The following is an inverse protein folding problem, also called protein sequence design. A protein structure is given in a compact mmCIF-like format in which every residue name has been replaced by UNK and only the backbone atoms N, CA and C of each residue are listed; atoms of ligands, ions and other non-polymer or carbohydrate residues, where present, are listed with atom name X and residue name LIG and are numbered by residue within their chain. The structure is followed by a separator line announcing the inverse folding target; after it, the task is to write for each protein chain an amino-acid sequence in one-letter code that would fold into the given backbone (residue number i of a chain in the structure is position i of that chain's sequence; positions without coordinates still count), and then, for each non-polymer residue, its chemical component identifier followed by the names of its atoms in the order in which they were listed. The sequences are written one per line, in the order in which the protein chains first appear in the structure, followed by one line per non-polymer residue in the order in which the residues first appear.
data_IF_808819458989
#
_entry.id   IF_808819458989
#
_cell.length_a   1.000
_cell.length_b   1.000
_cell.length_c   1.000
_cell.angle_alpha   90.00
_cell.angle_beta   90.00
_cell.angle_gamma   90.00
#
_symmetry.space_group_name_H-M   'P 1'
#
loop_
_entity.id
_entity.type
_entity.pdbx_description
1 polymer ?
#
# COMPACT_ATOMS: atom_id res chain seq x y z
N UNK A 1 14.81 -21.50 -12.01
CA UNK A 1 14.90 -20.39 -12.00
C UNK A 1 15.78 -19.69 -12.16
N UNK A 2 16.59 -18.99 -13.10
CA UNK A 2 18.00 -17.91 -13.06
C UNK A 2 17.63 -17.32 -11.56
N UNK A 3 18.94 -17.42 -11.17
CA UNK A 3 19.29 -16.84 -9.89
C UNK A 3 18.96 -15.28 -9.97
N UNK A 4 19.57 -14.76 -11.29
CA UNK A 4 19.42 -13.27 -10.90
C UNK A 4 17.88 -13.10 -11.14
N UNK A 5 16.58 -14.15 -12.11
CA UNK A 5 15.48 -13.77 -11.92
C UNK A 5 14.45 -14.20 -10.44
N UNK A 6 15.30 -15.10 -9.99
CA UNK A 6 14.87 -14.99 -8.47
C UNK A 6 14.72 -13.85 -7.71
N UNK A 7 16.75 -13.30 -7.15
CA UNK A 7 16.74 -11.91 -6.95
C UNK A 7 15.95 -10.92 -7.13
N UNK A 8 15.78 -10.79 -8.44
CA UNK A 8 14.41 -9.74 -9.10
C UNK A 8 13.21 -9.82 -8.30
N UNK A 9 12.64 -11.03 -8.49
CA UNK A 9 11.42 -11.08 -7.98
C UNK A 9 10.82 -10.93 -6.36
N UNK A 10 12.76 -11.32 -5.60
CA UNK A 10 12.64 -11.07 -4.03
C UNK A 10 12.66 -9.76 -4.14
N UNK A 11 13.55 -9.20 -4.28
CA UNK A 11 13.35 -7.95 -4.32
C UNK A 11 12.23 -6.99 -4.33
N UNK A 12 11.28 -7.25 -5.17
CA UNK A 12 10.31 -6.67 -5.88
C UNK A 12 8.81 -7.54 -4.54
N UNK A 13 9.05 -8.51 -4.22
CA UNK A 13 8.13 -9.18 -2.98
C UNK A 13 8.58 -7.81 -2.08
N UNK A 14 9.76 -7.86 -1.87
CA UNK A 14 10.05 -6.81 0.07
C UNK A 14 10.09 -5.10 -0.37
N UNK A 15 9.88 -4.66 -1.80
CA UNK A 15 9.45 -3.49 -2.01
C UNK A 15 7.76 -3.15 -1.90
N UNK A 16 6.75 -4.10 -1.90
CA UNK A 16 5.42 -4.55 -2.46
C UNK A 16 5.51 -4.84 -0.76
N UNK A 17 5.71 -5.64 0.04
CA UNK A 17 5.23 -5.89 1.60
C UNK A 17 5.95 -4.51 2.20
N UNK A 18 7.11 -3.66 2.08
CA UNK A 18 7.23 -2.44 2.61
C UNK A 18 6.31 -1.26 2.04
N UNK A 19 6.00 -1.09 1.63
CA UNK A 19 4.87 -0.24 1.07
C UNK A 19 3.49 -1.21 1.75
N UNK A 20 2.78 -2.06 1.45
CA UNK A 20 1.69 -2.62 2.24
C UNK A 20 1.84 -1.97 3.95
N UNK A 21 3.06 -2.01 4.81
CA UNK A 21 3.05 -1.67 5.89
C UNK A 21 3.29 -0.15 6.22
N UNK A 22 3.47 0.58 4.93
CA UNK A 22 3.55 2.48 5.06
C UNK A 22 1.88 2.44 4.52
N UNK A 23 1.27 1.89 3.75
CA UNK A 23 -0.26 2.05 4.01
C UNK A 23 -0.98 1.37 5.16
N UNK A 24 -0.87 0.59 5.53
CA UNK A 24 -1.19 0.18 7.12
C UNK A 24 -1.01 1.05 8.33
N UNK A 25 0.55 1.67 8.09
CA UNK A 25 0.79 2.85 9.11
C UNK A 25 0.04 4.01 8.60
N UNK A 26 -0.21 4.58 7.27
CA UNK A 26 -0.78 5.54 7.04
C UNK A 26 -2.56 5.68 7.55
N UNK A 27 -3.16 4.38 7.63
CA UNK A 27 -5.05 4.26 7.88
C UNK A 27 -4.32 4.33 9.20
N UNK A 28 -3.30 3.59 9.92
CA UNK A 28 -3.74 4.04 11.68
C UNK A 28 -3.47 5.60 11.87
N UNK A 29 -2.41 5.86 11.38
CA UNK A 29 -2.21 7.34 11.57
C UNK A 29 -3.73 8.28 11.27
N UNK A 30 -4.38 8.12 10.62
CA UNK A 30 -5.61 8.78 9.77
C UNK A 30 -6.80 8.72 11.25
N UNK A 31 -6.79 7.29 12.35
CA UNK A 31 -7.58 6.81 13.18
C UNK A 31 -7.31 7.94 14.32
N UNK A 32 -5.98 7.63 14.61
CA UNK A 32 -5.29 8.56 15.75
C UNK A 32 -5.27 9.86 16.06
N UNK A 33 -4.99 10.60 14.88
CA UNK A 33 -4.76 12.11 14.22
C UNK A 33 -3.57 12.44 15.10
N UNK A 34 -2.48 12.17 14.25
CA UNK A 34 -0.88 12.41 14.79
C UNK A 34 -1.04 14.45 14.84
N UNK A 35 0.49 14.32 15.59
CA UNK A 35 0.97 15.96 15.09
C UNK A 35 1.52 16.29 13.47
N UNK A 36 0.16 16.88 12.80
CA UNK A 36 0.27 17.26 10.95
C UNK A 36 1.76 17.79 10.92
N UNK A 37 2.93 18.54 12.02
CA UNK A 37 4.09 19.24 11.82
C UNK A 37 4.99 18.02 11.76
N UNK A 38 5.00 16.47 12.21
CA UNK A 38 5.49 15.98 12.60
C UNK A 38 6.39 15.15 10.74
N UNK A 39 7.37 15.21 10.64
CA UNK A 39 8.23 14.82 9.24
C UNK A 39 7.74 13.25 8.99
N UNK A 40 7.97 12.50 9.55
CA UNK A 40 7.86 11.26 9.28
C UNK A 40 5.74 11.35 9.16
N UNK A 41 5.13 12.01 9.51
CA UNK A 41 3.75 11.91 9.46
C UNK A 41 3.72 12.37 7.90
N UNK A 42 4.41 13.49 7.40
CA UNK A 42 3.98 14.07 6.60
C UNK A 42 4.45 13.21 5.40
N UNK A 43 5.84 12.43 5.62
CA UNK A 43 6.37 11.49 4.79
C UNK A 43 5.47 10.32 4.37
N UNK A 44 4.81 9.86 5.58
CA UNK A 44 3.81 8.61 5.48
C UNK A 44 2.99 9.14 4.34
N UNK A 45 2.15 10.15 4.89
CA UNK A 45 1.09 11.11 3.68
C UNK A 45 1.29 11.02 2.26
N UNK A 46 2.89 11.66 2.16
CA UNK A 46 2.75 12.02 0.66
C UNK A 46 3.02 10.91 0.21
N UNK A 47 4.14 9.43 0.75
CA UNK A 47 3.96 8.13 0.16
C UNK A 47 2.70 7.61 -0.25
N UNK A 48 1.60 7.85 0.97
CA UNK A 48 0.23 7.03 0.32
C UNK A 48 -0.72 7.87 -0.80
N UNK A 49 -0.61 9.10 -0.11
CA UNK A 49 -1.68 9.93 -0.97
C UNK A 49 -2.30 9.84 -2.71
N UNK A 50 -1.20 9.62 -3.34
CA UNK A 50 -1.45 9.47 -5.04
C UNK A 50 -1.92 7.81 -5.40
N UNK A 51 -1.75 6.79 -4.24
CA UNK A 51 -2.67 5.80 -4.35
C UNK A 51 -3.96 6.09 -3.76
N UNK A 52 -3.74 6.68 -2.71
CA UNK A 52 -5.79 7.38 -1.78
C UNK A 52 -6.21 7.84 -2.74
N UNK A 53 -5.67 8.58 -3.55
CA UNK A 53 -6.63 9.92 -4.19
C UNK A 53 -7.14 9.20 -5.59
N UNK A 54 -5.86 8.18 -6.35
CA UNK A 54 -6.06 7.33 -7.18
C UNK A 54 -7.57 5.97 -7.02
N UNK A 55 -7.27 5.48 -5.78
CA UNK A 55 -8.61 4.71 -5.75
C UNK A 55 -9.45 5.66 -5.20
N UNK A 56 -9.49 6.47 -4.17
CA UNK A 56 -10.98 7.11 -3.97
C UNK A 56 -11.47 8.34 -5.07
N UNK A 57 -10.69 8.37 -6.34
CA UNK A 57 -11.41 8.56 -7.60
C UNK A 57 -12.42 7.79 -8.56
N UNK A 58 -11.56 6.83 -8.36
CA UNK A 58 -11.90 5.31 -9.35
C UNK A 58 -13.16 4.79 -8.66
N UNK A 59 -13.24 4.75 -7.53
CA UNK A 59 -14.21 4.15 -6.50
C UNK A 59 -14.46 4.85 -5.87
N UNK A 60 -15.48 6.21 -6.04
CA UNK A 60 -15.65 6.87 -4.87
C UNK A 60 -16.70 6.39 -3.73
N UNK A 61 -17.38 5.07 -4.13
CA UNK A 61 -18.61 4.27 -3.07
C UNK A 61 -17.57 3.94 -1.89
N UNK A 62 -16.09 3.87 -2.37
CA UNK A 62 -15.32 3.21 -0.38
C UNK A 62 -14.93 4.26 0.21
N UNK A 63 -15.37 5.85 0.11
CA UNK A 63 -15.68 6.68 0.74
C UNK A 63 -17.05 7.00 1.52
N UNK A 64 -17.28 6.28 2.56
CA UNK A 64 -18.73 6.32 3.04
C UNK A 64 -18.82 6.96 4.69
N UNK A 65 -19.56 8.12 4.69
CA UNK A 65 -20.00 8.61 5.92
C UNK A 65 -18.87 8.38 6.34
N UNK A 66 -17.96 9.62 6.11
CA UNK A 66 -16.75 10.22 6.06
C UNK A 66 -15.63 9.19 6.91
N UNK A 67 -15.30 7.85 6.83
CA UNK A 67 -14.84 6.95 6.71
C UNK A 67 -13.86 6.50 5.20
N UNK A 68 -13.07 6.20 5.33
CA UNK A 68 -11.87 6.28 3.89
C UNK A 68 -11.68 4.47 4.08
N UNK A 69 -12.59 3.82 3.24
CA UNK A 69 -12.19 2.66 2.98
C UNK A 69 -10.61 2.27 1.76
N UNK A 70 -10.57 3.43 0.96
CA UNK A 70 -9.16 2.77 -0.03
C UNK A 70 -8.53 2.23 0.92
N UNK A 71 -7.32 2.41 1.69
CA UNK A 71 -6.22 1.73 2.58
C UNK A 71 -6.61 0.08 2.27
N UNK A 72 -7.78 -0.67 2.84
CA UNK A 72 -8.14 -1.47 2.51
C UNK A 72 -8.22 -2.42 0.98
N UNK A 73 -8.59 -1.19 0.34
CA UNK A 73 -8.61 -1.84 -1.19
C UNK A 73 -7.14 -1.97 -1.87
N UNK A 74 -6.11 -0.83 -1.34
CA UNK A 74 -5.03 -1.19 -2.14
C UNK A 74 -4.28 -2.13 -1.38
N UNK A 75 -4.42 -2.50 0.30
CA UNK A 75 -3.95 -3.28 0.82
C UNK A 75 -4.04 -4.78 0.15
N UNK A 76 -5.62 -5.43 -0.18
CA UNK A 76 -6.03 -6.50 -0.88
C UNK A 76 -5.40 -6.28 -2.27
N UNK A 77 -5.10 -5.10 -2.76
CA UNK A 77 -4.63 -5.19 -4.28
C UNK A 77 -2.98 -5.31 -4.79
N UNK A 78 -2.15 -4.45 -3.60
CA UNK A 78 -0.78 -5.28 -3.30
C UNK A 78 -0.63 -7.00 -2.78
N UNK A 79 -1.52 -7.31 -2.01
CA UNK A 79 -1.29 -8.47 -1.31
C UNK A 79 -1.83 -9.98 -2.72
N UNK A 80 -2.91 -9.48 -3.42
CA UNK A 80 -3.23 -10.13 -4.90
C UNK A 80 -1.90 -9.88 -5.41
N UNK A 81 -1.38 -9.01 -5.65
CA UNK A 81 -0.49 -8.60 -6.66
C UNK A 81 0.87 -9.55 -6.01
N UNK A 82 1.40 -8.78 -5.02
CA UNK A 82 2.44 -10.22 -4.22
C UNK A 82 2.26 -11.58 -4.60
N UNK A 83 1.05 -12.19 -4.10
CA UNK A 83 0.85 -13.21 -4.19
C UNK A 83 0.79 -13.96 -5.64
N UNK A 84 0.04 -13.23 -6.28
CA UNK A 84 0.22 -13.76 -7.85
C UNK A 84 1.56 -13.73 -8.44
N UNK A 85 2.15 -12.61 -8.43
CA UNK A 85 3.49 -12.22 -8.88
C UNK A 85 4.49 -13.52 -8.04
N UNK A 86 4.44 -14.05 -7.40
CA UNK A 86 5.34 -15.28 -6.18
C UNK A 86 4.88 -15.99 -7.05
N UNK A 87 3.97 -16.23 -7.08
CA UNK A 87 2.90 -18.12 -7.72
C UNK A 87 3.52 -18.01 -9.23
N UNK A 88 3.35 -17.11 -10.02
CA UNK A 88 3.51 -17.30 -11.58
C UNK A 88 4.93 -17.22 -11.51
N UNK A 89 5.96 -16.92 -10.66
CA UNK A 89 7.46 -17.03 -11.10
C UNK A 89 8.04 -17.94 -10.17
N UNK A 90 7.79 -17.89 -9.04
CA UNK A 90 8.95 -18.92 -8.34
C UNK A 90 7.91 -20.37 -7.62
N UNK A 91 6.90 -20.53 -8.05
CA UNK A 91 5.57 -21.16 -7.89
C UNK A 91 5.84 -22.53 -9.06
#
# INVERSE_FOLDING_TARGET
MNAFLFAIVQLLHTVINVYIWIIIIAAVLSFIRPDPYNQLVQMIYRLTEPAFDFVRKKLPFVVFSGIDLSPIVILLALQFLDVFMMRLFLG
#
